data_IF_570252246584
#
_entry.id   IF_570252246584
#
_cell.length_a   1.000
_cell.length_b   1.000
_cell.length_c   1.000
_cell.angle_alpha   90.00
_cell.angle_beta   90.00
_cell.angle_gamma   90.00
#
_symmetry.space_group_name_H-M   'P 1'
#
loop_
_entity.id
_entity.type
_entity.pdbx_description
1 polymer ?
#
# COMPACT_ATOMS: atom_id res chain seq x y z
N UNK A 1 20.64 -2.42 -2.11
CA UNK A 1 20.19 -3.84 -2.10
C UNK A 1 19.37 -4.74 -1.12
N UNK A 2 18.88 -5.12 -0.35
CA UNK A 2 18.94 -6.08 0.90
C UNK A 2 19.23 -7.39 0.45
N UNK A 3 20.24 -8.44 0.66
CA UNK A 3 20.44 -9.47 0.09
C UNK A 3 19.59 -10.62 0.74
N UNK A 4 18.67 -11.26 0.53
CA UNK A 4 18.26 -12.61 0.98
C UNK A 4 18.58 -13.90 0.70
N UNK A 5 18.95 -14.46 1.14
CA UNK A 5 19.51 -15.56 1.42
C UNK A 5 18.63 -16.90 2.32
N UNK A 6 18.46 -18.13 1.92
CA UNK A 6 17.71 -19.03 2.39
C UNK A 6 18.70 -20.30 2.50
N UNK A 7 19.29 -20.62 3.51
CA UNK A 7 19.56 -21.81 3.33
C UNK A 7 18.56 -23.50 4.29
N UNK A 8 18.96 -24.38 4.70
CA UNK A 8 18.13 -25.18 5.27
C UNK A 8 18.00 -24.85 6.93
N UNK A 9 19.43 -24.19 7.59
CA UNK A 9 19.30 -24.05 8.87
C UNK A 9 19.64 -22.04 9.24
N UNK A 10 19.68 -21.28 8.52
CA UNK A 10 19.57 -19.92 8.35
C UNK A 10 18.74 -19.25 7.00
N UNK A 11 18.72 -17.78 7.88
CA UNK A 11 17.72 -16.83 7.01
C UNK A 11 18.51 -15.61 7.16
N UNK A 12 19.32 -15.12 6.10
CA UNK A 12 20.12 -14.03 6.09
C UNK A 12 19.43 -12.72 5.24
N UNK A 13 19.01 -11.73 6.27
CA UNK A 13 18.26 -10.72 5.53
C UNK A 13 19.20 -9.28 5.78
N UNK A 14 19.76 -8.91 4.81
CA UNK A 14 21.03 -8.13 4.63
C UNK A 14 22.49 -8.81 5.52
N UNK A 15 22.36 -7.37 6.70
CA UNK A 15 23.41 -8.24 7.21
C UNK A 15 22.74 -8.77 8.65
N UNK A 16 21.89 -9.43 8.42
CA UNK A 16 20.83 -10.39 9.75
C UNK A 16 21.33 -11.38 9.68
N UNK A 17 21.47 -12.25 10.67
CA UNK A 17 21.28 -14.19 10.09
C UNK A 17 20.26 -14.25 11.14
N UNK A 18 18.83 -14.97 10.69
CA UNK A 18 18.63 -16.05 11.74
C UNK A 18 18.59 -17.44 11.27
N UNK A 19 19.14 -17.66 12.20
CA UNK A 19 18.61 -19.52 12.99
C UNK A 19 17.21 -19.71 12.19
N UNK A 20 17.09 -20.72 11.57
CA UNK A 20 15.30 -21.20 11.79
C UNK A 20 14.69 -21.86 13.04
N UNK A 21 15.63 -22.66 13.90
CA UNK A 21 15.14 -23.10 15.01
C UNK A 21 14.86 -21.89 15.73
N UNK A 22 14.76 -20.49 15.51
CA UNK A 22 14.52 -19.79 16.29
C UNK A 22 13.51 -18.74 15.73
N UNK A 23 13.03 -19.30 15.01
CA UNK A 23 11.68 -18.58 14.26
C UNK A 23 10.80 -19.49 14.87
N UNK A 24 9.87 -18.59 15.48
CA UNK A 24 8.31 -18.99 16.20
C UNK A 24 7.30 -19.01 15.35
N UNK A 25 7.04 -17.73 14.29
CA UNK A 25 6.28 -18.12 13.22
C UNK A 25 6.46 -17.17 12.03
N UNK A 26 6.18 -16.96 11.12
CA UNK A 26 5.93 -16.70 9.44
C UNK A 26 5.06 -16.18 9.16
N UNK A 27 4.59 -14.42 9.04
CA UNK A 27 3.12 -14.08 8.62
C UNK A 27 3.15 -13.01 7.72
N UNK A 28 2.36 -13.05 7.28
CA UNK A 28 1.61 -11.29 5.60
C UNK A 28 1.75 -10.80 6.62
N UNK A 29 2.27 -9.51 6.70
CA UNK A 29 1.75 -8.44 7.07
C UNK A 29 0.99 -7.07 5.94
N UNK A 30 0.21 -6.99 6.14
CA UNK A 30 -0.30 -5.83 4.92
C UNK A 30 0.82 -4.76 5.72
N UNK A 31 1.16 -4.25 4.73
CA UNK A 31 1.52 -2.63 4.82
C UNK A 31 0.44 -1.50 4.54
N UNK A 32 0.50 -0.78 5.95
CA UNK A 32 -0.51 0.37 5.14
C UNK A 32 -0.19 1.15 4.50
N UNK A 33 -0.26 0.99 2.75
CA UNK A 33 -0.20 1.97 1.62
C UNK A 33 -0.46 3.53 2.62
N UNK A 34 0.25 4.61 2.90
CA UNK A 34 -0.13 5.80 2.88
C UNK A 34 -0.21 6.71 1.60
N UNK A 35 -1.20 6.86 1.25
CA UNK A 35 -1.88 7.87 0.63
C UNK A 35 -2.04 9.18 1.13
N UNK A 36 -1.73 9.88 0.01
CA UNK A 36 -1.68 11.64 0.05
C UNK A 36 -3.14 12.41 0.53
N UNK A 37 -3.90 11.66 -1.07
CA UNK A 37 -5.03 11.49 -0.88
C UNK A 37 -6.06 10.65 0.41
N UNK A 38 -6.60 11.24 1.56
CA UNK A 38 -7.50 10.51 1.93
C UNK A 38 -8.91 9.47 1.62
N UNK A 39 -9.10 8.21 1.78
CA UNK A 39 -10.32 8.15 1.23
C UNK A 39 -11.60 9.05 1.36
N UNK A 40 -11.68 9.60 2.47
CA UNK A 40 -12.75 10.26 3.36
C UNK A 40 -12.64 11.71 2.32
N UNK A 41 -11.81 12.50 2.02
CA UNK A 41 -11.23 13.59 0.98
C UNK A 41 -11.99 13.19 -0.56
N UNK A 42 -11.81 11.91 -0.99
CA UNK A 42 -12.63 11.79 -2.18
C UNK A 42 -13.80 11.61 -2.22
N UNK A 43 -14.40 11.03 -1.15
CA UNK A 43 -15.88 11.13 -1.12
C UNK A 43 -16.19 12.40 -0.68
N UNK A 44 -15.90 13.09 -0.12
CA UNK A 44 -16.66 14.39 -0.30
C UNK A 44 -16.59 15.56 -1.66
N UNK A 45 -15.66 15.55 -2.12
CA UNK A 45 -15.19 15.92 -2.96
C UNK A 45 -16.51 15.10 -3.84
N UNK A 46 -16.26 14.00 -4.45
CA UNK A 46 -17.19 13.66 -5.42
C UNK A 46 -19.14 14.10 -5.13
N UNK A 47 -18.97 13.95 -3.42
CA UNK A 47 -20.81 14.91 -2.96
C UNK A 47 -20.69 16.57 -3.53
N UNK A 48 -19.32 17.10 -3.24
CA UNK A 48 -19.24 18.45 -3.55
C UNK A 48 -19.42 18.21 -5.59
N UNK A 49 -18.86 18.08 -6.19
CA UNK A 49 -19.38 17.95 -7.60
C UNK A 49 -20.52 17.75 -7.87
N UNK A 50 -21.73 16.89 -7.52
CA UNK A 50 -22.23 16.47 -7.89
C UNK A 50 -23.82 17.80 -7.58
N UNK A 51 -23.38 18.21 -6.31
CA UNK A 51 -24.02 19.38 -6.25
C UNK A 51 -23.40 20.42 -7.02
N UNK A 52 -22.05 20.79 -7.43
CA UNK A 52 -21.64 21.99 -8.07
C UNK A 52 -22.26 21.87 -9.54
N UNK A 53 -22.09 20.54 -10.36
CA UNK A 53 -22.83 20.27 -11.64
C UNK A 53 -24.60 20.92 -11.66
N UNK A 54 -24.67 20.17 -10.43
CA UNK A 54 -26.22 21.06 -10.67
C UNK A 54 -26.37 22.51 -10.27
N UNK A 55 -25.35 23.11 -9.55
CA UNK A 55 -25.65 24.37 -10.24
C UNK A 55 -25.26 25.42 -10.77
N UNK A 56 -23.97 24.41 -11.77
CA UNK A 56 -23.58 25.42 -13.01
C UNK A 56 -24.74 25.02 -14.03
N UNK A 57 -25.80 23.69 -13.74
CA UNK A 57 -26.74 23.86 -15.04
C UNK A 57 -27.82 24.65 -14.73
N UNK A 58 -27.93 25.26 -13.47
CA UNK A 58 -28.77 26.31 -12.99
C UNK A 58 -28.62 27.09 -13.01
N UNK A 59 -26.86 27.69 -13.54
CA UNK A 59 -26.37 28.83 -13.63
C UNK A 59 -25.58 28.82 -14.77
N UNK A 60 -25.09 28.98 -15.86
CA UNK A 60 -24.74 27.93 -16.71
C UNK A 60 -23.28 29.82 -16.69
N UNK A 61 -23.86 30.94 -16.80
CA UNK A 61 -22.86 31.65 -16.49
C UNK A 61 -21.60 32.20 -16.08
N UNK A 62 -21.97 31.46 -14.95
CA UNK A 62 -21.02 31.53 -13.88
C UNK A 62 -19.97 30.38 -14.13
N UNK A 63 -18.52 31.74 -14.68
CA UNK A 63 -17.34 30.62 -15.55
C UNK A 63 -17.03 30.63 -14.34
N UNK A 64 -16.67 31.08 -13.18
CA UNK A 64 -15.94 30.58 -11.55
C UNK A 64 -16.55 29.34 -10.92
N UNK A 65 -17.97 29.42 -11.15
CA UNK A 65 -18.51 27.71 -10.96
C UNK A 65 -17.99 26.70 -11.55
N UNK A 66 -17.88 26.85 -13.30
CA UNK A 66 -17.22 26.07 -14.15
C UNK A 66 -15.87 26.04 -13.91
N UNK A 67 -15.04 26.83 -13.37
CA UNK A 67 -13.23 26.56 -12.98
C UNK A 67 -13.34 25.54 -11.76
N UNK A 68 -14.13 25.83 -10.65
CA UNK A 68 -14.14 25.30 -9.39
C UNK A 68 -14.39 23.34 -9.56
N UNK A 69 -15.76 23.25 -10.11
CA UNK A 69 -16.24 21.88 -10.45
C UNK A 69 -15.31 21.26 -11.17
N UNK A 70 -14.50 21.46 -11.84
CA UNK A 70 -13.52 21.47 -12.85
C UNK A 70 -12.17 21.17 -11.93
N UNK A 71 -11.91 22.07 -10.94
CA UNK A 71 -11.07 22.05 -10.16
C UNK A 71 -11.15 20.51 -9.07
N UNK A 72 -12.12 20.57 -9.08
CA UNK A 72 -12.46 19.40 -8.19
C UNK A 72 -12.52 18.11 -8.49
N UNK A 73 -13.08 18.06 -9.93
CA UNK A 73 -12.80 16.81 -10.57
C UNK A 73 -11.32 16.04 -11.15
N UNK A 74 -9.97 17.65 -10.81
CA UNK A 74 -8.75 17.09 -11.36
C UNK A 74 -7.94 16.17 -10.06
N UNK A 75 -8.54 17.20 -8.60
CA UNK A 75 -8.25 16.60 -7.62
C UNK A 75 -8.76 15.16 -7.31
N UNK A 76 -10.23 14.62 -7.98
CA UNK A 76 -10.54 13.21 -7.96
C UNK A 76 -10.16 12.34 -8.64
N UNK A 77 -9.71 13.00 -9.99
CA UNK A 77 -8.92 11.91 -10.90
C UNK A 77 -7.67 11.41 -10.38
N UNK A 78 -6.65 12.66 -9.73
CA UNK A 78 -5.40 12.32 -9.15
C UNK A 78 -5.64 11.37 -8.12
N UNK A 79 -6.65 11.34 -7.04
CA UNK A 79 -6.92 11.13 -5.75
C UNK A 79 -7.44 9.06 -6.14
N UNK A 80 -7.90 9.25 -7.03
CA UNK A 80 -8.46 7.72 -7.60
C UNK A 80 -6.54 7.21 -8.67
N UNK A 81 -5.85 7.93 -9.53
CA UNK A 81 -4.89 7.50 -10.02
C UNK A 81 -4.29 7.07 -9.35
N UNK A 82 -3.64 8.07 -8.03
CA UNK A 82 -2.87 7.40 -6.59
C UNK A 82 -2.99 5.94 -6.10
N UNK A 83 -4.34 6.02 -5.63
CA UNK A 83 -4.93 4.14 -5.39
C UNK A 83 -4.56 3.33 -6.41
N UNK A 84 -4.45 3.87 -7.71
CA UNK A 84 -4.59 2.44 -8.79
C UNK A 84 -2.91 2.43 -9.01
N UNK A 85 -2.17 3.70 -9.12
CA UNK A 85 -0.66 3.60 -9.71
C UNK A 85 0.07 3.07 -7.74
N UNK A 86 -0.51 3.45 -7.04
CA UNK A 86 0.44 2.85 -5.71
C UNK A 86 0.53 1.44 -5.78
N UNK A 87 1.44 0.73 -5.82
CA UNK A 87 1.38 -0.85 -5.96
C UNK A 87 1.68 -1.11 -4.54
N UNK A 88 0.48 -2.10 -4.33
CA UNK A 88 0.59 -2.47 -2.96
C UNK A 88 2.06 -3.18 -2.44
N UNK A 89 2.14 -2.34 -1.32
CA UNK A 89 3.70 -3.26 -0.41
C UNK A 89 2.86 -4.38 0.60
N UNK A 90 3.34 -5.51 0.26
CA UNK A 90 3.59 -6.54 1.18
C UNK A 90 4.37 -6.83 2.38
N UNK A 91 4.23 -6.89 3.00
CA UNK A 91 5.56 -7.40 4.06
C UNK A 91 5.31 -8.87 4.66
N UNK A 92 6.77 -9.43 4.76
CA UNK A 92 6.50 -11.23 5.75
C UNK A 92 7.01 -10.21 6.95
N UNK A 93 6.37 -10.81 7.91
CA UNK A 93 6.63 -10.75 9.63
C UNK A 93 7.78 -12.17 9.49
N UNK A 94 8.95 -11.91 10.24
CA UNK A 94 9.12 -13.19 10.75
C UNK A 94 9.25 -12.56 12.51
N UNK A 95 8.18 -13.42 13.26
CA UNK A 95 8.54 -13.69 14.61
C UNK A 95 9.73 -14.91 14.91
N UNK A 96 10.69 -14.58 15.68
CA UNK A 96 11.44 -15.33 16.99
C UNK A 96 11.53 -15.18 18.44
N UNK A 97 11.80 -16.25 18.61
CA UNK A 97 11.82 -16.33 20.16
C UNK A 97 12.38 -15.54 21.27
N UNK A 98 13.34 -14.51 20.88
CA UNK A 98 14.27 -13.47 21.26
C UNK A 98 12.47 -11.86 21.16
N UNK A 99 11.47 -12.71 20.72
CA UNK A 99 10.58 -11.29 20.14
C UNK A 99 10.65 -10.35 19.28
N UNK A 100 11.63 -10.50 18.49
CA UNK A 100 12.34 -9.59 17.38
C UNK A 100 11.29 -9.73 16.29
N UNK A 101 10.66 -8.74 15.82
CA UNK A 101 9.52 -8.83 13.98
C UNK A 101 10.62 -8.20 13.08
N UNK A 102 10.92 -8.42 12.28
CA UNK A 102 11.87 -8.19 11.10
C UNK A 102 10.82 -8.28 10.08
N UNK A 103 10.59 -6.99 9.37
CA UNK A 103 9.39 -6.73 8.09
C UNK A 103 10.43 -7.21 6.88
N UNK A 104 10.12 -7.88 5.92
CA UNK A 104 10.47 -8.11 4.63
C UNK A 104 9.45 -7.19 3.58
N UNK A 105 9.59 -6.08 3.06
CA UNK A 105 8.65 -5.36 2.49
C UNK A 105 8.87 -5.64 0.76
N UNK A 106 8.13 -5.96 -0.23
CA UNK A 106 8.11 -6.16 -1.28
C UNK A 106 6.86 -5.55 -1.86
N UNK A 107 7.11 -5.30 -3.09
CA UNK A 107 6.39 -4.89 -4.67
C UNK A 107 5.41 -5.98 -5.21
N UNK A 108 6.48 -7.14 -4.86
CA UNK A 108 5.86 -8.32 -5.75
C UNK A 108 4.93 -9.58 -4.91
N UNK A 109 4.06 -10.08 -5.14
CA UNK A 109 3.18 -10.68 -3.92
C UNK A 109 4.19 -12.24 -4.45
N UNK A 110 4.06 -12.34 -5.71
CA UNK A 110 4.54 -13.76 -6.19
C UNK A 110 6.01 -14.13 -5.21
N UNK A 111 6.70 -13.06 -5.45
CA UNK A 111 8.47 -12.96 -4.54
C UNK A 111 8.41 -13.18 -2.96
N UNK A 112 6.83 -12.94 -2.51
CA UNK A 112 6.85 -12.74 -1.22
C UNK A 112 6.65 -14.82 -0.70
N UNK A 113 5.30 -15.31 -1.51
CA UNK A 113 4.66 -16.32 -1.56
C UNK A 113 5.72 -17.53 -1.91
N UNK A 114 7.11 -17.22 -2.44
CA UNK A 114 8.25 -18.09 -3.31
C UNK A 114 9.07 -18.18 -1.81
N UNK A 115 9.24 -16.77 -1.11
CA UNK A 115 9.76 -17.03 0.40
C UNK A 115 9.19 -17.31 1.00
N UNK A 116 7.89 -17.51 1.48
CA UNK A 116 7.30 -18.24 2.01
C UNK A 116 7.09 -19.52 1.92
N UNK A 117 6.67 -20.24 1.29
CA UNK A 117 6.88 -21.25 0.45
C UNK A 117 8.47 -22.09 0.99
N UNK A 118 9.32 -21.20 0.56
CA UNK A 118 10.24 -21.80 0.64
C UNK A 118 10.72 -22.11 2.48
N UNK A 119 10.20 -21.29 2.90
CA UNK A 119 10.30 -21.27 4.53
C UNK A 119 9.19 -22.31 5.16
N UNK A 120 8.31 -22.92 4.48
CA UNK A 120 7.27 -23.78 4.95
C UNK A 120 7.76 -24.99 4.47
N UNK A 121 8.95 -25.24 3.71
CA UNK A 121 9.04 -26.29 3.16
C UNK A 121 10.70 -26.92 3.88
N UNK A 122 10.73 -26.15 4.66
CA UNK A 122 12.14 -26.59 5.69
C UNK A 122 12.01 -27.11 7.07
#
# INVERSE_FOLDING_TARGET
MKTLSITNRTITLGSTIYQVSNITSVGKHPLKTKYIFKLRFVIICIALIGLGILLVIANPDVILLKWLTGTLAAFIGLGIFERFVRPKKYALSIITNAGSAELIASKNQKFLNKILIKLLKL
#
